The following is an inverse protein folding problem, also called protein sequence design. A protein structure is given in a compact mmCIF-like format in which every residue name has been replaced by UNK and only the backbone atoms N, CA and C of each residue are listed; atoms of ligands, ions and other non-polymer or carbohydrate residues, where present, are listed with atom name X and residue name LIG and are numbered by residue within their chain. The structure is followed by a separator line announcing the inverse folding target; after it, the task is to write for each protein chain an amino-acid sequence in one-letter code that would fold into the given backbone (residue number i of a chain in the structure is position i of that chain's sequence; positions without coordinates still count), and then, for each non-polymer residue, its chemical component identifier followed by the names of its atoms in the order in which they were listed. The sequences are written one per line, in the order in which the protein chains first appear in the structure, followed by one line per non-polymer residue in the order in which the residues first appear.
data_IF_249752740859
#
_entry.id   IF_249752740859
#
_cell.length_a   1.000
_cell.length_b   1.000
_cell.length_c   1.000
_cell.angle_alpha   90.00
_cell.angle_beta   90.00
_cell.angle_gamma   90.00
#
_symmetry.space_group_name_H-M   'P 1'
#
loop_
_entity.id
_entity.type
_entity.pdbx_description
1 polymer ?
#
# COMPACT_ATOMS: atom_id res chain seq x y z
N UNK A 1 16.10 -6.24 -19.69
CA UNK A 1 16.17 -6.02 -18.25
C UNK A 1 14.92 -6.51 -17.60
N UNK A 2 14.92 -6.75 -16.29
CA UNK A 2 13.73 -7.20 -15.58
C UNK A 2 12.82 -6.01 -15.26
N UNK A 3 11.66 -6.30 -14.79
CA UNK A 3 10.74 -5.28 -14.40
C UNK A 3 10.46 -5.39 -12.94
N UNK A 4 10.86 -4.40 -12.22
CA UNK A 4 10.64 -4.34 -10.80
C UNK A 4 9.67 -3.22 -10.51
N UNK A 5 9.33 -3.06 -9.27
CA UNK A 5 8.39 -2.06 -8.85
C UNK A 5 9.02 -0.68 -8.82
N UNK A 6 8.19 0.33 -8.71
CA UNK A 6 8.65 1.70 -8.61
C UNK A 6 8.87 2.06 -7.18
N UNK A 7 7.91 1.78 -6.36
CA UNK A 7 7.94 2.25 -4.99
C UNK A 7 7.57 1.15 -4.01
N UNK A 8 8.04 1.30 -2.81
CA UNK A 8 7.74 0.41 -1.74
C UNK A 8 6.71 1.08 -0.83
N UNK A 9 5.53 0.51 -0.77
CA UNK A 9 4.45 1.07 -0.02
C UNK A 9 4.48 0.49 1.39
N UNK A 10 4.73 1.33 2.35
CA UNK A 10 4.79 0.93 3.71
C UNK A 10 3.48 1.23 4.37
N UNK A 11 2.78 0.21 4.71
CA UNK A 11 1.47 0.35 5.28
C UNK A 11 1.30 -0.52 6.48
N UNK A 12 0.31 -0.24 7.25
CA UNK A 12 -0.01 -1.03 8.40
C UNK A 12 -1.49 -1.33 8.46
N UNK A 13 -1.80 -2.53 8.84
CA UNK A 13 -3.16 -2.99 8.91
C UNK A 13 -3.44 -3.55 10.28
N UNK A 14 -4.67 -3.48 10.69
CA UNK A 14 -5.07 -3.97 11.95
C UNK A 14 -5.47 -5.42 11.82
N UNK A 15 -4.66 -6.28 12.33
CA UNK A 15 -4.97 -7.67 12.31
C UNK A 15 -4.99 -8.16 13.69
N UNK A 16 -6.16 -8.62 14.11
CA UNK A 16 -6.36 -9.21 15.43
C UNK A 16 -6.09 -8.16 16.51
N UNK A 17 -6.36 -6.89 16.15
CA UNK A 17 -6.17 -5.69 17.00
C UNK A 17 -4.71 -5.31 17.15
N UNK A 18 -3.88 -5.88 16.31
CA UNK A 18 -2.47 -5.58 16.27
C UNK A 18 -2.17 -4.86 14.97
N UNK A 19 -1.57 -3.70 15.05
CA UNK A 19 -1.14 -3.00 13.85
C UNK A 19 0.12 -3.64 13.32
N UNK A 20 -0.01 -4.31 12.22
CA UNK A 20 1.09 -4.98 11.58
C UNK A 20 1.49 -4.18 10.35
N UNK A 21 2.71 -3.74 10.33
CA UNK A 21 3.21 -3.02 9.19
C UNK A 21 3.74 -4.00 8.15
N UNK A 22 3.57 -3.65 6.93
CA UNK A 22 4.05 -4.41 5.83
C UNK A 22 4.41 -3.47 4.70
N UNK A 23 5.54 -3.70 4.14
CA UNK A 23 5.95 -2.96 3.00
C UNK A 23 5.84 -3.82 1.76
N UNK A 24 5.04 -3.35 0.84
CA UNK A 24 4.76 -4.05 -0.39
C UNK A 24 5.39 -3.25 -1.51
N UNK A 25 5.50 -3.79 -2.65
CA UNK A 25 6.13 -3.10 -3.73
C UNK A 25 5.25 -3.09 -4.96
N UNK A 26 5.14 -1.93 -5.56
CA UNK A 26 4.32 -1.77 -6.73
C UNK A 26 4.82 -0.62 -7.59
N UNK A 27 4.32 -0.56 -8.77
CA UNK A 27 4.70 0.43 -9.76
C UNK A 27 3.72 1.55 -9.74
N UNK A 28 4.10 2.67 -10.32
CA UNK A 28 3.19 3.75 -10.51
C UNK A 28 2.22 3.26 -11.57
N UNK A 29 1.00 3.05 -11.19
CA UNK A 29 0.05 2.48 -12.09
C UNK A 29 -0.46 1.14 -11.59
N UNK A 30 0.16 0.61 -10.57
CA UNK A 30 -0.29 -0.66 -9.97
C UNK A 30 -1.47 -0.48 -9.10
N UNK A 31 -2.05 -1.58 -8.75
CA UNK A 31 -3.12 -1.62 -7.83
C UNK A 31 -2.66 -2.38 -6.58
N UNK A 32 -2.59 -1.66 -5.49
CA UNK A 32 -2.15 -2.15 -4.21
C UNK A 32 -3.32 -2.80 -3.50
N UNK A 33 -3.06 -3.91 -2.87
CA UNK A 33 -4.05 -4.62 -2.11
C UNK A 33 -3.71 -4.66 -0.66
N UNK A 34 -4.62 -4.19 0.12
CA UNK A 34 -4.53 -4.14 1.56
C UNK A 34 -5.83 -4.61 2.17
N UNK A 35 -5.81 -5.77 2.81
CA UNK A 35 -6.94 -6.31 3.60
C UNK A 35 -8.18 -6.58 2.73
N UNK A 36 -7.99 -6.64 1.44
CA UNK A 36 -9.09 -6.86 0.54
C UNK A 36 -9.47 -5.60 -0.19
N UNK A 37 -8.88 -4.51 0.21
CA UNK A 37 -9.12 -3.23 -0.40
C UNK A 37 -8.05 -3.02 -1.45
N UNK A 38 -8.34 -2.24 -2.43
CA UNK A 38 -7.40 -2.00 -3.47
C UNK A 38 -7.30 -0.54 -3.79
N UNK A 39 -6.12 -0.08 -4.04
CA UNK A 39 -5.90 1.28 -4.37
C UNK A 39 -4.90 1.41 -5.50
N UNK A 40 -5.16 2.32 -6.38
CA UNK A 40 -4.28 2.58 -7.49
C UNK A 40 -3.10 3.41 -6.98
N UNK A 41 -1.92 3.08 -7.44
CA UNK A 41 -0.73 3.84 -7.08
C UNK A 41 -0.56 4.98 -8.07
N UNK A 42 -0.82 6.19 -7.59
CA UNK A 42 -0.67 7.37 -8.39
C UNK A 42 0.74 7.93 -8.37
N UNK A 43 0.87 9.21 -8.62
CA UNK A 43 2.16 9.87 -8.67
C UNK A 43 2.73 10.05 -7.27
N UNK A 44 4.04 10.17 -7.19
CA UNK A 44 4.74 10.38 -5.95
C UNK A 44 4.71 9.15 -5.09
N UNK A 45 4.43 8.00 -5.73
CA UNK A 45 4.26 6.71 -5.06
C UNK A 45 3.01 6.71 -4.19
N UNK A 46 2.22 7.75 -4.31
CA UNK A 46 1.11 7.98 -3.43
C UNK A 46 -0.15 7.26 -3.97
N UNK A 47 -0.64 6.28 -3.21
CA UNK A 47 -1.85 5.57 -3.55
C UNK A 47 -3.08 6.45 -3.35
N UNK A 48 -4.07 6.22 -4.19
CA UNK A 48 -5.35 6.95 -4.16
C UNK A 48 -5.93 6.92 -2.76
N UNK A 49 -6.10 5.75 -2.25
CA UNK A 49 -6.60 5.55 -0.94
C UNK A 49 -5.42 5.22 -0.04
N UNK A 50 -5.23 6.00 0.98
CA UNK A 50 -4.15 5.78 1.88
C UNK A 50 -4.66 5.36 3.24
N UNK A 51 -5.93 5.54 3.44
CA UNK A 51 -6.56 5.30 4.70
C UNK A 51 -7.76 4.38 4.55
N UNK A 52 -7.86 3.45 5.43
CA UNK A 52 -8.94 2.50 5.53
C UNK A 52 -9.28 2.33 7.00
N UNK A 53 -10.48 1.88 7.25
CA UNK A 53 -11.05 1.66 8.59
C UNK A 53 -10.07 0.97 9.56
N UNK A 54 -9.32 0.04 9.03
CA UNK A 54 -8.39 -0.73 9.81
C UNK A 54 -7.09 -0.93 9.07
N UNK A 55 -6.72 0.06 8.25
CA UNK A 55 -5.47 -0.03 7.51
C UNK A 55 -5.06 1.35 7.01
N UNK A 56 -3.79 1.62 6.95
CA UNK A 56 -3.34 2.91 6.47
C UNK A 56 -1.94 2.81 5.89
N UNK A 57 -1.69 3.55 4.83
CA UNK A 57 -0.38 3.62 4.22
C UNK A 57 0.36 4.74 4.95
N UNK A 58 1.53 4.47 5.47
CA UNK A 58 2.24 5.49 6.20
C UNK A 58 3.44 6.00 5.41
N UNK A 59 3.99 5.17 4.58
CA UNK A 59 5.17 5.51 3.84
C UNK A 59 5.02 5.03 2.43
N UNK A 60 5.57 5.77 1.52
CA UNK A 60 5.58 5.42 0.13
C UNK A 60 6.84 5.98 -0.54
#
# INVERSE_FOLDING_TARGET
GPHMADCTLGCKYLENNRWVSVSKSANIGDTLYIMGHSTKIGRGCKPETTEWSDAEIYSW
#
